data_IF_577648230771
#
_entry.id   IF_577648230771
#
_cell.length_a   1.000
_cell.length_b   1.000
_cell.length_c   1.000
_cell.angle_alpha   90.00
_cell.angle_beta   90.00
_cell.angle_gamma   90.00
#
_symmetry.space_group_name_H-M   'P 1'
#
loop_
_entity.id
_entity.type
_entity.pdbx_description
1 polymer ?
#
# COMPACT_ATOMS: atom_id res chain seq x y z
N UNK A 1 12.44 0.22 18.19
CA UNK A 1 11.32 -1.08 17.35
C UNK A 1 11.89 -1.55 16.18
N UNK A 2 12.29 -2.67 16.14
CA UNK A 2 13.16 -3.65 14.42
C UNK A 2 12.38 -4.20 14.06
N UNK A 3 11.35 -3.88 12.97
CA UNK A 3 10.80 -4.93 12.33
C UNK A 3 11.70 -4.35 10.81
N UNK A 4 11.90 -6.49 10.59
CA UNK A 4 12.42 -6.14 8.76
C UNK A 4 11.38 -5.43 7.33
N UNK A 5 10.12 -5.43 8.19
CA UNK A 5 9.24 -4.56 7.35
C UNK A 5 9.51 -3.16 7.22
N UNK A 6 10.53 -2.44 6.76
CA UNK A 6 10.67 -1.19 6.21
C UNK A 6 9.57 -0.19 5.99
N UNK A 7 8.70 -1.02 4.71
CA UNK A 7 7.61 -0.01 4.81
C UNK A 7 6.64 -0.04 5.60
N UNK A 8 6.51 -0.82 6.64
CA UNK A 8 5.52 -0.91 7.96
C UNK A 8 5.71 0.16 8.64
N UNK A 9 7.36 0.43 9.42
CA UNK A 9 7.47 1.53 9.63
C UNK A 9 7.76 3.14 9.26
N UNK A 10 7.90 2.92 8.02
CA UNK A 10 7.74 4.04 7.48
C UNK A 10 6.12 4.45 7.03
N UNK A 11 5.31 3.53 7.03
CA UNK A 11 3.85 3.87 6.74
C UNK A 11 3.22 3.91 8.60
N UNK A 12 3.96 4.11 9.57
CA UNK A 12 3.40 4.16 10.68
C UNK A 12 3.78 5.26 10.87
N UNK A 13 5.14 5.98 10.64
CA UNK A 13 5.71 7.16 10.70
C UNK A 13 5.03 8.30 10.15
N UNK A 14 4.84 8.24 8.81
CA UNK A 14 3.81 8.84 7.63
C UNK A 14 2.56 9.55 8.19
N UNK A 15 1.81 8.30 8.29
CA UNK A 15 0.48 8.62 9.03
C UNK A 15 0.20 9.19 10.51
N UNK A 16 1.02 9.01 11.68
CA UNK A 16 1.47 9.98 12.39
C UNK A 16 1.98 11.51 12.51
N UNK A 17 2.61 11.72 11.34
CA UNK A 17 3.47 13.19 10.83
C UNK A 17 2.41 13.95 9.72
N UNK A 18 1.95 13.13 9.28
CA UNK A 18 1.34 13.69 7.63
C UNK A 18 -0.15 12.70 7.84
N UNK A 19 -1.06 12.88 8.26
CA UNK A 19 -1.87 12.11 8.37
C UNK A 19 -3.09 12.84 7.01
N UNK A 20 -3.05 13.40 7.03
CA UNK A 20 -4.33 14.15 5.96
C UNK A 20 -3.63 14.26 4.58
N UNK A 21 -2.30 14.36 4.16
CA UNK A 21 -1.78 13.88 3.04
C UNK A 21 -2.30 12.60 2.24
N UNK A 22 -1.55 11.92 3.55
CA UNK A 22 -1.66 10.18 3.28
C UNK A 22 -3.39 9.91 2.84
N UNK A 23 -4.47 10.45 3.79
CA UNK A 23 -5.31 10.31 3.33
C UNK A 23 -5.62 10.72 2.42
N UNK A 24 -5.48 12.27 0.93
CA UNK A 24 -5.60 12.23 0.35
C UNK A 24 -5.55 11.59 -0.90
N UNK A 25 -3.64 11.07 -0.79
CA UNK A 25 -3.28 9.87 -1.79
C UNK A 25 -4.41 8.76 -1.85
N UNK A 26 -4.49 8.13 -0.39
CA UNK A 26 -5.85 6.90 -0.23
C UNK A 26 -7.20 7.25 -0.82
N UNK A 27 -7.47 8.63 -0.83
CA UNK A 27 -8.58 9.18 -1.60
C UNK A 27 -8.63 9.15 -3.00
N UNK A 28 -7.13 9.31 -3.29
CA UNK A 28 -6.94 9.38 -5.16
C UNK A 28 -6.72 7.77 -5.18
N UNK A 29 -6.54 7.21 -4.98
CA UNK A 29 -6.51 5.90 -5.08
C UNK A 29 -7.77 5.20 -5.01
N UNK A 30 -8.41 5.04 -4.06
CA UNK A 30 -10.09 5.20 -4.25
C UNK A 30 -10.55 5.28 -4.93
N UNK A 31 -10.96 6.62 -5.92
CA UNK A 31 -11.71 7.10 -6.51
C UNK A 31 -10.88 6.48 -8.21
N UNK A 32 -9.69 6.15 -8.39
CA UNK A 32 -9.61 5.65 -9.35
C UNK A 32 -9.41 3.87 -10.13
N UNK A 33 -9.83 3.22 -8.46
CA UNK A 33 -9.51 1.73 -8.14
C UNK A 33 -10.45 0.83 -9.60
N UNK A 34 -9.20 0.29 -9.81
CA UNK A 34 -9.60 -0.96 -10.90
C UNK A 34 -8.54 -1.81 -11.08
N UNK A 35 -9.08 -3.12 -11.40
CA UNK A 35 -8.00 -4.16 -11.38
C UNK A 35 -6.40 -4.01 -11.90
N UNK A 36 -6.54 -2.97 -13.24
CA UNK A 36 -5.46 -2.49 -14.03
C UNK A 36 -4.87 -1.05 -12.97
N UNK A 37 -5.78 -0.65 -12.62
CA UNK A 37 -4.79 0.35 -11.47
C UNK A 37 -4.08 -0.01 -10.75
N UNK A 38 -4.92 -0.97 -9.58
CA UNK A 38 -4.17 -1.91 -8.69
C UNK A 38 -2.90 -2.61 -9.22
N UNK A 39 -2.64 -2.88 -10.14
CA UNK A 39 -1.09 -3.42 -10.56
C UNK A 39 -0.16 -2.35 -11.06
N UNK A 40 -1.06 -1.12 -11.70
CA UNK A 40 -0.30 0.36 -11.74
C UNK A 40 0.40 0.54 -10.55
N UNK A 41 -0.39 1.01 -9.23
CA UNK A 41 0.10 1.35 -8.31
C UNK A 41 1.10 -0.05 -7.74
N UNK A 42 0.42 -1.50 -7.66
CA UNK A 42 1.69 -2.47 -6.86
C UNK A 42 3.02 -1.83 -8.00
N UNK A 43 3.12 -2.00 -8.99
CA UNK A 43 4.68 -1.38 -9.67
C UNK A 43 5.12 -0.31 -9.54
N UNK A 44 4.34 0.62 -9.27
CA UNK A 44 4.68 2.09 -8.96
C UNK A 44 5.84 2.09 -7.66
N UNK A 45 6.84 2.72 -8.10
CA UNK A 45 7.93 2.91 -7.48
C UNK A 45 8.01 4.41 -6.52
N UNK A 46 8.67 4.71 -5.75
CA UNK A 46 8.37 6.27 -4.74
C UNK A 46 9.03 5.94 -3.79
N UNK A 47 9.82 6.92 -3.52
CA UNK A 47 10.55 7.82 -2.39
C UNK A 47 10.13 8.40 -1.52
N UNK A 48 8.76 8.79 -1.74
CA UNK A 48 7.92 9.67 -1.12
C UNK A 48 7.25 8.93 0.29
N UNK A 49 7.66 8.96 1.55
CA UNK A 49 6.97 8.44 2.70
C UNK A 49 5.56 8.48 2.38
N UNK A 50 5.27 9.15 2.33
CA UNK A 50 3.19 9.35 2.32
C UNK A 50 2.70 8.47 1.55
N UNK A 51 3.47 8.19 -0.13
CA UNK A 51 3.37 7.98 -1.19
C UNK A 51 3.17 6.16 -0.92
N UNK A 52 4.27 5.98 -0.34
CA UNK A 52 4.72 4.29 -0.04
C UNK A 52 3.62 4.13 0.88
N UNK A 53 3.35 4.81 2.12
CA UNK A 53 2.30 4.72 3.17
C UNK A 53 1.23 4.02 2.24
N UNK A 54 0.40 5.13 1.35
CA UNK A 54 -0.97 5.38 0.94
C UNK A 54 -1.09 3.73 -0.08
N UNK A 55 -0.06 3.17 -1.20
CA UNK A 55 0.44 2.34 -1.56
C UNK A 55 0.12 1.20 -0.37
N UNK A 56 1.42 1.39 0.58
CA UNK A 56 0.83 0.14 1.18
C UNK A 56 -0.67 -0.37 1.95
N UNK A 57 -1.26 0.82 2.27
CA UNK A 57 -2.79 0.65 2.79
C UNK A 57 -3.42 -0.08 1.63
N UNK A 58 -3.66 0.92 1.09
CA UNK A 58 -4.36 0.57 -0.86
C UNK A 58 -4.07 -0.95 -1.24
N UNK A 59 -2.98 -1.32 -1.27
CA UNK A 59 -2.62 -2.23 -1.24
C UNK A 59 -3.09 -3.51 -0.78
N UNK A 60 -2.62 -3.39 0.88
CA UNK A 60 -3.21 -4.48 1.87
C UNK A 60 -4.88 -4.33 1.81
N UNK A 61 -5.31 -3.37 1.57
CA UNK A 61 -7.55 -3.87 1.75
C UNK A 61 -7.98 -4.00 0.35
N UNK A 62 -7.25 -4.24 -1.11
CA UNK A 62 -7.79 -4.76 -2.17
C UNK A 62 -6.60 -5.64 -2.50
N UNK A 63 -5.79 -6.46 -1.44
CA UNK A 63 -5.64 -7.61 -1.40
C UNK A 63 -6.78 -9.00 -1.41
N UNK A 64 -5.99 -10.11 -1.72
CA UNK A 64 -7.00 -11.43 -1.33
C UNK A 64 -6.71 -11.32 -0.33
N UNK A 65 -7.67 -11.45 0.73
CA UNK A 65 -7.47 -11.52 2.32
C UNK A 65 -7.03 -10.54 3.47
N UNK A 66 -6.40 -9.26 2.65
CA UNK A 66 -5.72 -8.14 3.06
C UNK A 66 -3.85 -9.17 3.84
N UNK A 67 -3.57 -10.18 2.78
CA UNK A 67 -2.22 -10.60 3.19
C UNK A 67 -1.44 -9.83 2.60
N UNK A 68 -0.35 -9.39 3.56
CA UNK A 68 0.98 -8.64 2.96
C UNK A 68 1.88 -9.99 3.05
N UNK A 69 2.58 -10.41 1.29
CA UNK A 69 3.58 -11.34 1.22
C UNK A 69 4.77 -10.68 0.04
N UNK A 70 5.56 -11.11 0.45
CA UNK A 70 6.64 -10.73 -0.11
C UNK A 70 7.72 -11.98 -1.05
N UNK A 71 7.92 -12.09 -2.08
CA UNK A 71 9.13 -13.29 -2.08
C UNK A 71 9.94 -13.08 -1.86
N UNK A 72 11.05 -14.65 -1.66
CA UNK A 72 12.37 -13.73 -1.27
C UNK A 72 13.36 -12.98 -2.02
N UNK A 73 12.77 -12.72 -2.86
CA UNK A 73 13.43 -11.50 -3.86
C UNK A 73 13.02 -9.85 -3.93
N UNK A 74 12.56 -9.63 -2.73
CA UNK A 74 11.95 -8.84 -2.04
C UNK A 74 10.63 -8.17 -2.81
N UNK A 75 10.06 -8.50 -3.92
CA UNK A 75 8.57 -8.30 -4.68
C UNK A 75 7.50 -8.80 -4.13
N UNK A 76 6.42 -7.94 -4.24
CA UNK A 76 5.61 -7.97 -3.71
C UNK A 76 4.27 -9.40 -4.41
N UNK A 77 4.50 -10.15 -3.10
CA UNK A 77 3.74 -11.49 -3.99
C UNK A 77 1.68 -11.40 -3.72
N UNK A 78 1.41 -9.82 -3.62
CA UNK A 78 -0.17 -10.00 -3.52
C UNK A 78 -0.74 -9.51 -4.70
N UNK A 79 -1.89 -10.17 -4.85
CA UNK A 79 -2.80 -10.98 -5.78
C UNK A 79 -4.06 -9.62 -5.38
N UNK A 80 -4.70 -9.06 -6.64
CA UNK A 80 -5.76 -8.09 -6.18
C UNK A 80 -7.09 -9.03 -6.05
N UNK A 81 -8.40 -8.78 -5.10
CA UNK A 81 -9.41 -9.31 -4.58
C UNK A 81 -10.34 -8.37 -5.55
N UNK A 82 -10.95 -8.93 -5.89
CA UNK A 82 -12.42 -8.55 -6.32
C UNK A 82 -13.41 -8.17 -5.12
N UNK A 83 -12.72 -8.80 -4.00
CA UNK A 83 -13.89 -8.32 -2.80
C UNK A 83 -12.90 -7.65 -2.16
N UNK A 84 -13.52 -6.67 -1.09
CA UNK A 84 -13.24 -5.85 -0.25
C UNK A 84 -13.01 -6.28 0.89
N UNK A 85 -11.96 -6.65 1.56
CA UNK A 85 -12.14 -6.95 3.07
C UNK A 85 -12.18 -6.14 4.17
N UNK A 86 -12.76 -5.46 5.13
CA UNK A 86 -13.00 -4.64 5.87
C UNK A 86 -11.98 -5.01 7.37
#
# INVERSE_FOLDING_TARGET
>A
MSDINLDLITSYNAVKNNPNEVNRLLSLYHKHHSKDYYYKVKNKYSNNPNEITAKFIYLNKYSFRGIYRVYKNGQSAQTFSGECYY
#
